data_IF_955535654034
#
_entry.id   IF_955535654034
#
_cell.length_a   1.000
_cell.length_b   1.000
_cell.length_c   1.000
_cell.angle_alpha   90.00
_cell.angle_beta   90.00
_cell.angle_gamma   90.00
#
_symmetry.space_group_name_H-M   'P 1'
#
loop_
_entity.id
_entity.type
_entity.pdbx_description
1 polymer ?
#
# COMPACT_ATOMS: atom_id res chain seq x y z
N UNK A 1 -12.35 -21.64 0.98
CA UNK A 1 -12.43 -20.23 1.37
C UNK A 1 -11.35 -20.14 3.01
N UNK A 2 -10.79 -18.96 3.45
CA UNK A 2 -10.58 -19.26 4.71
C UNK A 2 -11.52 -18.71 5.70
N UNK A 3 -12.22 -18.95 6.57
CA UNK A 3 -13.00 -18.83 7.47
C UNK A 3 -12.90 -17.28 7.77
N UNK A 4 -11.56 -16.66 8.17
CA UNK A 4 -11.10 -15.77 9.47
C UNK A 4 -11.16 -14.29 8.33
N UNK A 5 -11.68 -14.34 7.21
CA UNK A 5 -11.06 -13.16 5.95
C UNK A 5 -12.42 -11.94 6.58
N UNK A 6 -13.42 -11.96 7.33
CA UNK A 6 -13.75 -10.81 7.89
C UNK A 6 -13.24 -10.01 8.74
N UNK A 7 -12.61 -10.97 9.88
CA UNK A 7 -11.41 -10.05 10.77
C UNK A 7 -10.13 -9.84 10.40
N UNK A 8 -9.82 -10.34 9.17
CA UNK A 8 -8.46 -9.85 8.85
C UNK A 8 -8.96 -8.72 7.96
N UNK A 9 -9.93 -8.07 7.70
CA UNK A 9 -10.61 -7.03 6.95
C UNK A 9 -10.65 -5.97 7.63
N UNK A 10 -11.36 -6.85 9.04
CA UNK A 10 -11.33 -5.36 10.24
C UNK A 10 -9.98 -5.19 10.66
N UNK A 11 -9.22 -6.47 11.17
CA UNK A 11 -7.84 -5.94 11.25
C UNK A 11 -7.11 -5.29 10.10
N UNK A 12 -7.17 -5.37 9.36
CA UNK A 12 -6.43 -4.30 8.13
C UNK A 12 -6.87 -2.68 8.27
N UNK A 13 -8.39 -2.59 8.55
CA UNK A 13 -9.22 -1.52 8.97
C UNK A 13 -8.51 -0.76 10.11
N UNK A 14 -8.57 -1.69 11.57
CA UNK A 14 -7.73 -1.02 12.59
C UNK A 14 -6.55 -0.65 12.26
N UNK A 15 -5.71 -1.47 11.58
CA UNK A 15 -4.34 -1.23 11.20
C UNK A 15 -3.77 0.32 10.83
N UNK A 16 -5.18 0.60 9.88
CA UNK A 16 -4.88 1.50 9.09
C UNK A 16 -5.56 3.58 9.97
N UNK A 17 -6.43 2.71 10.33
CA UNK A 17 -7.04 4.06 10.85
C UNK A 17 -5.65 4.08 12.37
N UNK A 18 -5.41 3.31 12.76
CA UNK A 18 -4.12 3.22 13.92
C UNK A 18 -2.69 3.84 13.11
N UNK A 19 -2.19 3.63 12.13
CA UNK A 19 -1.45 4.46 11.70
C UNK A 19 -1.87 5.86 10.74
N UNK A 20 -2.70 6.19 10.65
CA UNK A 20 -3.38 7.63 10.49
C UNK A 20 -3.64 8.50 11.71
N UNK A 21 -3.66 7.72 12.64
CA UNK A 21 -3.56 8.20 14.19
C UNK A 21 -2.32 8.73 14.72
N UNK A 22 -1.75 7.73 14.33
CA UNK A 22 0.25 7.27 14.80
C UNK A 22 1.07 8.70 13.88
N UNK A 23 0.81 8.59 12.89
CA UNK A 23 1.53 9.64 11.81
C UNK A 23 0.73 10.77 11.08
N UNK A 24 -0.07 10.83 12.35
CA UNK A 24 -0.66 12.19 11.70
C UNK A 24 0.12 13.59 11.85
N UNK A 25 0.91 13.58 12.79
CA UNK A 25 2.06 14.80 12.36
C UNK A 25 2.69 15.00 10.83
N UNK A 26 2.92 14.15 10.13
CA UNK A 26 3.56 13.84 9.04
C UNK A 26 2.36 13.86 8.11
N UNK A 27 0.96 13.93 8.39
CA UNK A 27 0.40 14.20 6.85
C UNK A 27 0.09 15.37 6.73
N UNK A 28 -0.26 16.04 5.70
CA UNK A 28 -1.07 17.34 5.37
C UNK A 28 -2.43 17.63 5.58
N UNK A 29 -3.55 18.30 5.74
CA UNK A 29 -4.81 18.44 5.98
C UNK A 29 -5.71 17.34 4.92
N UNK A 30 -4.64 17.45 3.64
CA UNK A 30 -5.72 16.96 2.45
C UNK A 30 -5.38 15.44 2.16
N UNK A 31 -4.03 15.17 2.82
CA UNK A 31 -3.36 13.67 2.80
C UNK A 31 -4.20 13.20 4.49
N UNK A 32 -4.35 13.44 5.57
CA UNK A 32 -5.65 13.21 6.08
C UNK A 32 -6.79 12.59 6.12
N UNK A 33 -7.34 13.92 5.62
CA UNK A 33 -8.97 14.03 4.99
C UNK A 33 -8.74 12.73 3.85
N UNK A 34 -8.24 12.59 3.23
CA UNK A 34 -7.99 11.69 1.72
C UNK A 34 -8.22 10.17 2.15
N UNK A 35 -7.42 9.64 3.65
CA UNK A 35 -6.75 8.84 3.98
C UNK A 35 -7.84 8.09 5.12
N UNK A 36 -8.53 9.56 5.78
CA UNK A 36 -10.03 9.29 6.81
C UNK A 36 -11.28 8.90 5.10
N UNK A 37 -11.65 8.78 4.59
CA UNK A 37 -12.57 8.96 3.23
C UNK A 37 -11.95 7.54 3.11
N UNK A 38 -10.81 7.26 2.68
CA UNK A 38 -10.84 5.61 2.64
C UNK A 38 -11.00 4.58 3.00
N UNK A 39 -10.29 5.07 4.63
CA UNK A 39 -10.96 4.24 6.02
C UNK A 39 -12.23 3.93 5.79
N UNK A 40 -13.21 4.96 6.13
CA UNK A 40 -14.74 5.15 6.18
C UNK A 40 -14.97 4.69 5.08
N UNK A 41 -14.73 4.24 3.87
CA UNK A 41 -15.24 3.33 2.61
C UNK A 41 -14.91 2.27 2.73
N UNK A 42 -14.44 1.76 3.32
CA UNK A 42 -13.46 0.14 3.68
C UNK A 42 -14.38 0.08 5.17
N UNK A 43 -14.65 0.69 5.55
CA UNK A 43 -15.91 0.45 7.16
C UNK A 43 -16.82 -0.13 6.71
N UNK A 44 -17.29 1.06 5.88
CA UNK A 44 -18.64 1.10 5.75
C UNK A 44 -19.04 -0.22 4.06
N UNK A 45 -17.99 -0.89 3.35
CA UNK A 45 -17.96 -1.76 2.55
C UNK A 45 -17.69 -2.68 3.77
N UNK A 46 -17.18 -2.88 4.73
CA UNK A 46 -16.85 -4.42 5.41
C UNK A 46 -18.51 -4.23 5.90
N UNK A 47 -19.10 -3.44 6.96
CA UNK A 47 -20.06 -3.31 7.36
C UNK A 47 -21.12 -3.99 6.23
N UNK A 48 -21.23 -3.63 5.18
CA UNK A 48 -22.84 -4.04 4.45
C UNK A 48 -22.30 -5.24 3.76
N UNK A 49 -20.97 -5.86 4.00
CA UNK A 49 -20.72 -7.41 3.59
C UNK A 49 -21.29 -8.16 4.66
N UNK A 50 -20.98 -7.78 6.28
CA UNK A 50 -21.68 -8.85 7.12
C UNK A 50 -23.28 -8.39 7.47
N UNK A 51 -23.72 -7.74 7.21
CA UNK A 51 -25.09 -7.47 6.94
C UNK A 51 -25.74 -8.23 5.97
N UNK A 52 -24.76 -8.15 4.74
CA UNK A 52 -25.53 -9.31 3.58
C UNK A 52 -25.59 -10.64 4.34
N UNK A 53 -24.27 -11.11 4.63
CA UNK A 53 -23.67 -11.93 5.16
C UNK A 53 -25.43 -12.58 6.03
N UNK A 54 -25.51 -11.77 7.32
CA UNK A 54 -26.54 -11.70 8.22
C UNK A 54 -27.93 -11.94 7.63
N UNK A 55 -28.33 -11.20 6.46
CA UNK A 55 -29.48 -11.71 5.46
C UNK A 55 -30.07 -12.98 4.72
N UNK A 56 -28.58 -13.62 4.36
CA UNK A 56 -28.36 -14.42 3.88
C UNK A 56 -28.28 -16.21 4.69
N UNK A 57 -27.57 -15.66 5.67
CA UNK A 57 -28.33 -16.72 7.20
C UNK A 57 -29.41 -16.65 7.26
N UNK A 58 -30.04 -15.91 7.38
CA UNK A 58 -31.36 -15.31 8.21
C UNK A 58 -32.21 -15.95 7.11
N UNK A 59 -32.24 -16.11 5.83
CA UNK A 59 -33.22 -16.46 5.14
C UNK A 59 -33.06 -17.98 4.47
N UNK A 60 -31.47 -18.77 5.32
CA UNK A 60 -31.51 -20.16 4.50
C UNK A 60 -31.34 -20.92 5.55
N UNK A 61 -30.77 -20.41 6.66
CA UNK A 61 -30.24 -21.44 7.84
C UNK A 61 -31.35 -21.29 9.21
N UNK A 62 -32.72 -20.39 8.99
CA UNK A 62 -32.94 -20.32 10.30
C UNK A 62 -34.90 -20.93 10.08
N UNK A 63 -35.36 -21.92 10.96
CA UNK A 63 -35.43 -21.92 12.00
C UNK A 63 -34.66 -22.99 12.66
N UNK A 64 -34.15 -23.61 12.62
CA UNK A 64 -34.19 -24.37 14.67
C UNK A 64 -32.38 -24.75 14.79
N UNK A 65 -31.60 -24.45 14.16
CA UNK A 65 -30.08 -24.90 14.42
C UNK A 65 -29.28 -24.43 15.99
N UNK A 66 -29.15 -24.73 16.95
CA UNK A 66 -29.38 -24.45 18.24
C UNK A 66 -26.95 -23.74 17.83
N UNK A 67 -26.81 -24.94 17.23
CA UNK A 67 -25.62 -24.70 16.78
C UNK A 67 -25.08 -23.05 16.01
N UNK A 68 -25.63 -22.74 15.46
CA UNK A 68 -25.49 -21.25 14.46
C UNK A 68 -26.00 -20.01 15.43
N UNK A 69 -26.73 -20.14 17.11
CA UNK A 69 -26.90 -19.55 17.59
C UNK A 69 -26.22 -18.21 18.38
N UNK A 70 -25.22 -18.59 18.27
CA UNK A 70 -24.06 -17.43 18.73
C UNK A 70 -23.53 -16.86 17.77
N UNK A 71 -23.51 -17.61 16.61
CA UNK A 71 -22.56 -16.51 14.91
C UNK A 71 -23.98 -15.43 14.76
N UNK A 72 -25.34 -15.56 15.34
CA UNK A 72 -26.50 -14.74 14.58
C UNK A 72 -26.34 -13.70 15.79
N UNK A 73 -26.09 -14.40 16.97
CA UNK A 73 -26.40 -13.45 18.14
C UNK A 73 -24.95 -12.26 18.13
N UNK A 74 -23.36 -12.82 17.41
CA UNK A 74 -22.46 -11.35 17.18
C UNK A 74 -22.46 -11.10 16.10
N UNK A 75 -22.83 -11.48 14.87
CA UNK A 75 -22.66 -10.64 13.49
C UNK A 75 -23.40 -9.19 13.26
N UNK A 76 -24.72 -9.32 14.38
CA UNK A 76 -25.08 -7.97 13.91
C UNK A 76 -24.47 -6.81 15.11
N UNK A 77 -23.77 -7.82 16.36
CA UNK A 77 -22.92 -6.24 17.55
C UNK A 77 -21.77 -5.85 16.25
N UNK A 78 -21.36 -6.91 15.70
CA UNK A 78 -19.86 -6.88 15.05
C UNK A 78 -20.38 -5.29 14.00
N UNK A 79 -21.29 -5.57 13.13
CA UNK A 79 -22.55 -4.34 11.89
C UNK A 79 -22.24 -3.20 13.18
N UNK A 80 -23.10 -3.27 14.26
CA UNK A 80 -23.68 -2.26 14.78
C UNK A 80 -22.01 -1.43 15.73
N UNK A 81 -20.91 -1.74 15.96
CA UNK A 81 -19.68 -1.38 16.13
C UNK A 81 -19.39 -0.86 15.17
N UNK A 82 -19.06 -1.69 14.01
CA UNK A 82 -18.53 -0.75 12.65
C UNK A 82 -19.51 0.12 12.23
N UNK A 83 -20.43 0.35 12.46
CA UNK A 83 -21.43 1.49 12.41
C UNK A 83 -21.18 3.05 12.97
N UNK A 84 -20.62 2.52 14.29
CA UNK A 84 -20.11 3.25 15.37
C UNK A 84 -18.92 4.30 14.82
N UNK A 85 -17.97 2.78 14.41
CA UNK A 85 -16.38 3.84 13.53
C UNK A 85 -16.93 4.11 12.19
N UNK A 86 -17.48 3.79 11.42
CA UNK A 86 -17.74 4.11 10.40
C UNK A 86 -18.61 5.68 10.82
N UNK A 87 -19.46 6.34 11.75
CA UNK A 87 -19.94 7.85 11.56
C UNK A 87 -18.76 8.19 12.34
N UNK A 88 -18.35 7.91 13.39
CA UNK A 88 -16.95 8.39 14.22
C UNK A 88 -15.66 9.14 12.71
N UNK A 89 -15.34 8.01 11.54
CA UNK A 89 -14.51 8.11 10.54
C UNK A 89 -15.00 9.46 9.62
N UNK A 90 -16.32 9.18 9.47
CA UNK A 90 -17.30 10.45 8.83
C UNK A 90 -16.80 11.47 9.49
N UNK A 91 -17.32 11.58 10.79
CA UNK A 91 -17.03 12.84 11.58
C UNK A 91 -15.48 13.54 11.93
N UNK A 92 -14.16 12.79 11.31
CA UNK A 92 -12.88 12.90 10.75
C UNK A 92 -12.10 12.75 12.17
N UNK A 93 -13.33 11.69 12.64
CA UNK A 93 -12.24 11.47 14.50
C UNK A 93 -12.04 10.19 13.93
N UNK A 94 -10.97 9.98 13.98
CA UNK A 94 -9.98 8.49 14.08
C UNK A 94 -9.88 7.89 15.64
N UNK A 95 -9.56 8.81 16.13
CA UNK A 95 -9.24 8.41 17.84
C UNK A 95 -10.29 7.70 18.19
N UNK A 96 -11.71 8.79 17.83
CA UNK A 96 -12.82 7.93 18.32
C UNK A 96 -13.50 7.34 17.61
N UNK A 97 -13.33 6.64 16.46
CA UNK A 97 -13.20 5.26 15.34
C UNK A 97 -12.43 4.31 16.22
N UNK A 98 -10.86 3.84 16.19
CA UNK A 98 -10.58 2.88 16.94
C UNK A 98 -11.22 2.40 18.04
N UNK A 99 -11.46 2.42 19.32
CA UNK A 99 -12.87 1.42 19.68
C UNK A 99 -13.53 0.87 19.54
N UNK A 100 -14.75 1.53 18.79
CA UNK A 100 -15.71 0.42 18.28
C UNK A 100 -15.08 -0.37 17.01
N UNK A 101 -14.09 0.07 16.08
CA UNK A 101 -13.31 -0.85 15.12
C UNK A 101 -12.58 -2.15 15.94
N UNK A 102 -12.01 -2.46 17.05
CA UNK A 102 -11.43 -3.34 18.19
C UNK A 102 -12.62 -4.37 18.38
N UNK A 103 -13.93 -3.44 18.72
CA UNK A 103 -15.37 -4.19 19.33
C UNK A 103 -15.38 -5.25 18.29
N UNK A 104 -15.47 -4.46 16.89
CA UNK A 104 -16.16 -5.33 15.79
C UNK A 104 -15.60 -6.59 15.62
N UNK A 105 -13.86 -6.26 15.53
CA UNK A 105 -12.89 -7.30 15.27
C UNK A 105 -13.14 -8.24 16.59
N UNK A 106 -13.43 -8.30 17.83
CA UNK A 106 -13.80 -9.11 18.63
C UNK A 106 -15.08 -10.15 18.31
N UNK A 107 -15.69 -9.39 18.06
CA UNK A 107 -17.13 -9.62 17.39
C UNK A 107 -16.89 -10.70 16.23
N UNK A 108 -16.22 -10.07 15.47
CA UNK A 108 -15.98 -11.20 14.39
C UNK A 108 -15.22 -12.37 14.11
N UNK A 109 -14.38 -12.10 15.19
CA UNK A 109 -13.26 -13.20 15.56
C UNK A 109 -14.17 -14.12 16.20
N UNK A 110 -14.74 -14.04 17.65
CA UNK A 110 -15.78 -15.04 18.29
C UNK A 110 -16.46 -15.63 16.92
N UNK A 111 -17.24 -15.15 15.95
CA UNK A 111 -18.35 -15.36 15.56
C UNK A 111 -17.82 -16.21 14.17
N UNK A 112 -16.83 -16.53 13.45
CA UNK A 112 -15.26 -17.07 12.82
C UNK A 112 -15.25 -18.48 13.60
N UNK A 113 -14.92 -17.91 15.09
CA UNK A 113 -14.62 -19.32 15.94
C UNK A 113 -15.69 -20.03 15.88
N UNK A 114 -17.23 -19.52 16.28
CA UNK A 114 -17.85 -20.39 16.27
C UNK A 114 -18.57 -21.32 14.75
N UNK A 115 -17.94 -20.31 13.93
CA UNK A 115 -18.28 -21.11 12.47
C UNK A 115 -16.85 -22.14 12.53
N UNK A 116 -16.23 -22.05 12.65
CA UNK A 116 -15.30 -23.31 12.94
C UNK A 116 -15.32 -24.12 13.72
N UNK A 117 -15.97 -24.02 14.94
CA UNK A 117 -16.11 -25.36 15.89
C UNK A 117 -17.56 -25.63 15.23
N UNK A 118 -18.43 -25.40 14.63
CA UNK A 118 -19.46 -26.31 13.80
C UNK A 118 -18.99 -26.58 12.75
N UNK A 119 -18.58 -26.68 11.72
CA UNK A 119 -17.71 -26.95 10.86
C UNK A 119 -17.14 -28.18 11.26
N UNK A 120 -16.20 -28.10 12.17
CA UNK A 120 -15.09 -29.13 12.73
C UNK A 120 -16.13 -30.52 13.49
N UNK A 121 -17.32 -29.74 14.43
CA UNK A 121 -18.87 -30.85 14.47
C UNK A 121 -19.19 -31.15 13.61
N UNK A 122 -19.60 -30.99 12.70
CA UNK A 122 -20.44 -31.41 10.81
C UNK A 122 -18.97 -32.32 10.51
N UNK A 123 -17.97 -31.82 10.37
CA UNK A 123 -16.65 -32.67 10.03
C UNK A 123 -16.29 -33.96 10.68
N UNK A 124 -16.43 -34.09 11.92
CA UNK A 124 -16.03 -35.05 12.86
C UNK A 124 -17.31 -36.03 12.66
N UNK A 125 -18.38 -35.48 12.01
CA UNK A 125 -19.84 -37.00 12.06
C UNK A 125 -19.47 -37.45 10.76
N UNK A 126 -18.96 -37.46 9.76
CA UNK A 126 -18.06 -38.36 8.71
C UNK A 126 -18.39 -39.11 8.64
N UNK A 127 -19.24 -40.25 9.49
CA UNK A 127 -18.72 -41.55 9.43
C UNK A 127 -20.32 -42.43 9.77
N UNK A 128 -21.40 -42.47 9.30
CA UNK A 128 -22.37 -43.08 8.42
C UNK A 128 -23.70 -42.42 9.39
N UNK A 129 -24.85 -41.98 8.11
CA UNK A 129 -25.76 -42.41 7.99
C UNK A 129 -27.04 -41.05 8.37
N UNK A 130 -27.72 -40.75 7.20
CA UNK A 130 -29.29 -40.44 7.42
C UNK A 130 -30.08 -39.10 8.03
N UNK A 131 -29.99 -38.32 6.77
CA UNK A 131 -31.14 -38.02 6.81
C UNK A 131 -31.62 -36.08 7.55
N UNK A 132 -31.67 -35.07 6.79
CA UNK A 132 -32.11 -34.11 7.05
C UNK A 132 -31.41 -33.05 7.81
N UNK A 133 -30.66 -33.03 8.68
CA UNK A 133 -29.50 -31.63 9.14
C UNK A 133 -28.47 -31.16 8.70
N UNK A 134 -27.60 -32.34 7.29
CA UNK A 134 -26.68 -32.01 6.42
C UNK A 134 -27.10 -30.81 5.74
N UNK A 135 -28.00 -30.50 5.11
CA UNK A 135 -28.53 -29.34 3.75
C UNK A 135 -28.66 -28.02 4.45
N UNK A 136 -28.79 -27.37 5.55
CA UNK A 136 -28.62 -26.27 6.23
C UNK A 136 -27.31 -25.77 6.66
N UNK A 137 -26.47 -27.14 6.99
CA UNK A 137 -24.79 -26.81 6.80
C UNK A 137 -24.07 -26.66 5.77
N UNK A 138 -24.55 -27.29 4.78
CA UNK A 138 -23.82 -27.21 3.20
C UNK A 138 -24.03 -26.21 2.71
N UNK A 139 -25.77 -25.60 2.96
CA UNK A 139 -25.61 -24.75 2.02
C UNK A 139 -25.64 -23.01 2.61
N UNK A 140 -25.16 -23.24 3.62
CA UNK A 140 -24.24 -22.16 4.90
C UNK A 140 -23.16 -22.10 4.73
N UNK A 141 -22.50 -23.38 4.56
CA UNK A 141 -20.70 -23.39 4.03
C UNK A 141 -20.58 -23.01 2.89
N UNK A 142 -21.86 -23.07 1.78
CA UNK A 142 -21.75 -22.25 0.37
C UNK A 142 -21.90 -20.59 0.35
N UNK A 143 -22.84 -20.30 1.39
CA UNK A 143 -22.95 -19.06 1.58
C UNK A 143 -22.00 -18.34 2.20
N UNK A 144 -21.07 -19.13 3.14
CA UNK A 144 -19.72 -17.94 3.94
C UNK A 144 -18.81 -18.18 2.50
N UNK A 145 -18.26 -19.47 2.02
CA UNK A 145 -17.51 -19.09 0.88
C UNK A 145 -17.81 -18.43 -0.13
N UNK A 146 -19.17 -18.37 -1.05
CA UNK A 146 -19.26 -17.05 -1.83
C UNK A 146 -18.80 -16.03 -1.54
N UNK A 147 -19.21 -15.40 0.00
CA UNK A 147 -19.25 -14.15 0.37
C UNK A 147 -17.86 -13.92 0.92
N UNK A 148 -16.95 -15.11 1.31
CA UNK A 148 -15.51 -14.92 1.48
C UNK A 148 -14.70 -14.61 0.49
N UNK A 149 -14.97 -15.63 -0.73
CA UNK A 149 -14.35 -15.25 -2.16
C UNK A 149 -14.38 -14.39 -2.39
N UNK A 150 -15.40 -13.50 -2.52
CA UNK A 150 -16.03 -12.37 -3.50
C UNK A 150 -14.95 -11.05 -2.45
N UNK A 151 -14.97 -11.18 -1.11
CA UNK A 151 -13.92 -10.64 -0.09
C UNK A 151 -12.93 -10.57 -0.58
N UNK A 152 -12.03 -11.66 -0.70
CA UNK A 152 -10.68 -12.25 -0.96
C UNK A 152 -10.53 -11.43 -2.40
N UNK A 153 -10.76 -11.88 -3.06
CA UNK A 153 -10.92 -11.23 -5.16
C UNK A 153 -11.33 -9.68 -4.77
N UNK A 154 -11.87 -9.22 -3.97
CA UNK A 154 -11.57 -7.73 -4.15
C UNK A 154 -10.56 -7.07 -3.30
N UNK A 155 -10.13 -7.76 -2.26
CA UNK A 155 -8.62 -6.89 -1.65
C UNK A 155 -7.58 -7.27 -2.29
N UNK A 156 -7.42 -8.38 -3.20
CA UNK A 156 -5.91 -9.02 -4.09
C UNK A 156 -6.65 -7.95 -5.41
N UNK A 157 -7.38 -7.31 -5.68
CA UNK A 157 -8.03 -6.83 -6.89
C UNK A 157 -7.70 -5.44 -6.20
N UNK A 158 -7.50 -4.91 -5.34
CA UNK A 158 -7.27 -3.48 -4.73
C UNK A 158 -5.94 -3.50 -4.66
N UNK A 159 -5.03 -4.33 -4.02
CA UNK A 159 -3.45 -4.79 -3.68
C UNK A 159 -2.55 -4.98 -5.03
N UNK A 160 -3.47 -5.62 -6.07
CA UNK A 160 -2.75 -6.14 -7.29
C UNK A 160 -2.78 -3.96 -8.40
N UNK A 161 -3.70 -3.23 -7.71
CA UNK A 161 -3.85 -1.95 -8.68
C UNK A 161 -2.86 -1.16 -7.70
N UNK A 162 -2.89 -1.20 -6.24
CA UNK A 162 -1.99 -0.33 -5.45
C UNK A 162 -0.56 -0.98 -6.26
N UNK A 163 0.21 -1.83 -5.97
CA UNK A 163 1.30 -2.53 -6.55
C UNK A 163 1.61 -2.28 -8.08
N UNK A 164 0.85 -1.86 -8.71
CA UNK A 164 0.77 -1.74 -10.44
C UNK A 164 1.07 -0.09 -10.35
N UNK A 165 0.40 0.47 -9.94
CA UNK A 165 0.83 1.90 -9.80
C UNK A 165 1.91 2.22 -8.95
N UNK A 166 2.50 1.44 -8.19
CA UNK A 166 3.72 1.75 -8.00
C UNK A 166 5.17 1.19 -8.54
N UNK A 167 4.57 -0.03 -9.35
CA UNK A 167 5.24 0.16 -10.44
C UNK A 167 5.65 0.95 -11.77
N UNK A 168 4.28 1.35 -12.05
CA UNK A 168 4.10 2.55 -12.94
C UNK A 168 5.11 3.39 -12.79
N UNK A 169 4.97 3.97 -11.46
CA UNK A 169 6.02 4.79 -11.11
C UNK A 169 7.36 5.05 -11.03
N UNK A 170 7.44 3.53 -10.42
CA UNK A 170 8.96 3.16 -10.86
C UNK A 170 10.10 3.56 -11.84
N UNK A 171 8.81 2.99 -12.93
CA UNK A 171 9.33 2.55 -14.50
C UNK A 171 9.27 4.13 -14.58
N UNK A 172 8.77 5.05 -14.63
CA UNK A 172 8.40 6.78 -15.12
C UNK A 172 9.70 7.21 -14.57
N UNK A 173 9.93 7.01 -13.20
CA UNK A 173 11.24 7.62 -12.36
C UNK A 173 12.51 6.89 -13.38
N UNK A 174 12.98 5.39 -13.60
CA UNK A 174 14.04 5.33 -14.39
C UNK A 174 14.06 5.70 -15.74
N UNK A 175 12.77 5.95 -16.67
CA UNK A 175 13.08 6.13 -17.69
C UNK A 175 13.56 8.00 -17.79
N UNK A 176 12.87 8.85 -16.60
CA UNK A 176 13.87 10.29 -16.48
C UNK A 176 15.35 10.30 -16.30
N UNK A 177 15.92 9.51 -15.22
CA UNK A 177 17.09 9.39 -14.94
C UNK A 177 17.53 8.56 -15.46
N UNK A 178 17.31 7.94 -17.04
CA UNK A 178 17.89 7.47 -17.93
C UNK A 178 18.25 8.73 -19.28
N UNK A 179 16.95 9.46 -18.70
CA UNK A 179 16.93 11.24 -19.75
C UNK A 179 18.17 12.32 -19.38
N UNK A 180 18.15 12.28 -17.99
CA UNK A 180 19.12 12.88 -17.05
C UNK A 180 20.61 12.63 -17.30
N UNK A 181 20.98 11.33 -17.28
CA UNK A 181 22.54 10.81 -17.10
C UNK A 181 22.35 11.46 -18.72
N UNK A 182 21.77 10.88 -19.28
CA UNK A 182 22.11 11.36 -21.44
C UNK A 182 22.24 12.82 -21.68
N UNK A 183 21.38 13.64 -20.80
CA UNK A 183 21.95 14.90 -20.71
C UNK A 183 22.90 15.39 -19.91
N UNK A 184 23.65 15.05 -18.69
CA UNK A 184 24.74 15.03 -18.03
C UNK A 184 25.73 14.68 -19.23
N UNK A 185 25.61 13.24 -19.88
CA UNK A 185 26.90 13.20 -20.22
C UNK A 185 27.18 14.00 -21.77
N UNK A 186 25.88 14.18 -21.96
CA UNK A 186 26.02 15.85 -23.47
C UNK A 186 26.78 16.58 -22.89
N UNK A 187 26.78 17.12 -21.13
CA UNK A 187 27.19 18.44 -21.15
C UNK A 187 28.26 17.84 -20.64
N UNK A 188 29.08 16.93 -19.72
CA UNK A 188 30.11 16.65 -19.51
C UNK A 188 31.27 16.29 -21.18
N UNK A 189 30.63 16.34 -22.08
CA UNK A 189 31.41 15.85 -23.09
C UNK A 189 31.77 17.14 -23.68
N UNK A 190 30.56 17.87 -23.90
CA UNK A 190 30.55 19.48 -24.12
C UNK A 190 31.87 20.51 -23.09
N UNK A 191 31.99 19.96 -22.35
CA UNK A 191 32.59 20.42 -21.34
C UNK A 191 34.04 19.97 -21.51
N UNK A 192 34.36 18.88 -21.99
CA UNK A 192 35.26 18.22 -22.13
C UNK A 192 36.26 18.57 -23.33
N UNK A 193 34.99 19.07 -24.74
CA UNK A 193 35.69 19.57 -26.16
C UNK A 193 36.12 20.82 -25.80
N UNK A 194 35.85 21.78 -25.01
CA UNK A 194 35.72 23.21 -24.30
C UNK A 194 37.10 22.99 -23.23
N UNK A 195 37.23 22.04 -22.83
CA UNK A 195 38.57 22.50 -21.95
C UNK A 195 40.12 21.63 -22.59
N UNK A 196 39.58 21.09 -23.98
CA UNK A 196 40.60 20.88 -25.16
C UNK A 196 40.70 21.67 -26.36
N UNK A 197 40.25 22.78 -26.12
CA UNK A 197 39.77 23.82 -27.41
C UNK A 197 39.98 25.22 -26.49
N UNK A 198 40.95 26.40 -26.79
CA UNK A 198 41.13 27.56 -26.43
C UNK A 198 40.25 28.53 -26.33
N UNK A 199 38.85 27.99 -25.81
CA UNK A 199 37.94 29.18 -26.04
C UNK A 199 37.19 29.52 -24.34
N UNK A 200 37.52 31.34 -24.31
CA UNK A 200 36.88 31.85 -23.12
C UNK A 200 35.85 31.32 -22.56
N UNK A 201 36.03 30.88 -21.13
CA UNK A 201 34.69 30.32 -20.22
C UNK A 201 33.75 31.69 -19.90
N UNK A 202 32.66 31.59 -20.86
CA UNK A 202 31.43 31.98 -19.90
C UNK A 202 30.49 31.46 -19.63
N UNK A 203 29.42 30.65 -19.17
CA UNK A 203 28.16 29.68 -19.68
C UNK A 203 28.24 28.40 -19.86
N UNK A 204 28.85 27.97 -18.65
CA UNK A 204 28.95 26.31 -18.42
C UNK A 204 27.44 25.89 -17.41
N UNK A 205 27.64 26.77 -15.79
CA UNK A 205 26.94 26.45 -14.80
C UNK A 205 25.37 26.75 -14.83
N UNK A 206 25.03 27.12 -16.01
CA UNK A 206 23.70 27.09 -16.11
C UNK A 206 22.33 25.49 -16.35
N UNK A 207 23.34 24.86 -17.57
CA UNK A 207 22.71 23.51 -17.95
C UNK A 207 23.40 22.67 -16.41
N UNK A 208 24.32 22.73 -15.84
CA UNK A 208 24.63 22.06 -14.87
C UNK A 208 23.79 22.09 -13.60
N UNK A 209 23.12 23.86 -13.45
CA UNK A 209 22.22 23.49 -12.16
C UNK A 209 20.98 23.13 -12.64
N UNK A 210 20.43 23.19 -13.74
CA UNK A 210 19.04 22.35 -13.79
C UNK A 210 18.63 20.89 -13.96
N UNK A 211 20.16 20.19 -14.60
CA UNK A 211 20.30 19.11 -14.00
C UNK A 211 20.14 18.76 -12.49
N UNK A 212 21.13 19.34 -11.62
CA UNK A 212 21.19 18.89 -10.27
C UNK A 212 19.65 19.73 -9.64
N UNK A 213 18.66 20.25 -10.11
CA UNK A 213 17.56 20.52 -9.64
C UNK A 213 16.72 19.49 -9.84
N UNK A 214 16.70 18.64 -11.44
CA UNK A 214 15.89 17.61 -11.95
C UNK A 214 16.36 16.10 -11.28
N UNK A 215 17.93 16.26 -10.85
CA UNK A 215 18.32 15.08 -9.93
C UNK A 215 17.50 15.19 -8.64
N UNK A 216 17.15 16.80 -7.59
CA UNK A 216 17.12 16.53 -6.78
C UNK A 216 15.38 16.48 -5.85
N UNK A 217 14.75 16.71 -7.18
CA UNK A 217 13.29 16.78 -7.60
C UNK A 217 12.98 14.97 -7.88
N UNK A 218 14.40 14.17 -8.23
CA UNK A 218 13.99 12.84 -8.75
C UNK A 218 14.17 11.49 -7.27
N UNK A 219 14.81 12.20 -6.73
CA UNK A 219 15.79 11.85 -5.04
C UNK A 219 14.31 12.00 -4.45
N UNK A 220 14.00 13.03 -3.87
CA UNK A 220 12.49 13.44 -3.32
C UNK A 220 11.49 12.10 -3.26
N UNK A 221 11.10 12.15 -4.75
CA UNK A 221 10.08 11.11 -5.46
C UNK A 221 10.25 10.05 -5.14
N UNK A 222 11.63 9.41 -5.41
CA UNK A 222 12.31 8.15 -5.19
C UNK A 222 12.04 8.18 -3.25
N UNK A 223 12.48 8.99 -2.75
CA UNK A 223 12.35 8.88 -1.22
C UNK A 223 10.68 8.55 -0.81
N UNK A 224 10.19 9.49 -1.43
CA UNK A 224 8.60 9.18 -0.79
C UNK A 224 8.39 7.91 -1.24
N UNK A 225 8.24 7.54 -2.17
CA UNK A 225 7.73 6.30 -2.56
C UNK A 225 8.78 4.91 -2.26
N UNK A 226 9.80 5.20 -1.50
CA UNK A 226 11.13 4.14 -0.71
C UNK A 226 10.33 4.07 0.43
N UNK A 227 9.54 5.27 1.30
CA UNK A 227 8.87 5.31 2.65
C UNK A 227 7.45 4.83 2.43
N UNK A 228 6.84 4.87 0.87
CA UNK A 228 5.14 4.11 0.97
C UNK A 228 5.32 2.68 0.78
N UNK A 229 6.90 2.47 -0.02
CA UNK A 229 6.86 0.79 -0.44
C UNK A 229 7.53 0.04 0.62
N UNK A 230 7.93 0.84 1.92
CA UNK A 230 8.60 0.30 3.06
C UNK A 230 9.91 -0.59 2.49
N UNK A 231 10.76 0.07 1.24
CA UNK A 231 12.30 -0.60 0.69
C UNK A 231 13.31 0.10 0.83
N UNK A 232 14.17 -0.41 1.82
CA UNK A 232 15.42 -0.13 2.24
C UNK A 232 16.41 0.08 0.89
N UNK A 233 15.96 -0.53 0.27
CA UNK A 233 16.73 -0.37 -0.83
C UNK A 233 16.48 0.93 -2.29
N UNK A 234 15.39 1.48 -2.39
CA UNK A 234 15.10 2.22 -2.75
C UNK A 234 15.18 3.64 -1.98
N UNK A 235 15.50 3.42 -0.69
CA UNK A 235 16.15 4.68 -0.01
C UNK A 235 17.41 4.77 0.43
N UNK A 236 18.10 3.64 -0.46
CA UNK A 236 19.88 4.07 -0.40
C UNK A 236 19.71 4.39 -1.87
N UNK A 237 18.70 3.94 -2.90
CA UNK A 237 18.86 4.95 -4.33
C UNK A 237 18.59 6.38 -3.93
N UNK A 238 17.93 6.79 -3.48
CA UNK A 238 17.36 8.21 -3.11
C UNK A 238 18.81 8.82 -2.89
N UNK A 239 19.34 8.43 -1.84
CA UNK A 239 20.25 8.87 -0.84
C UNK A 239 21.67 9.32 -2.16
N UNK A 240 21.58 8.12 -2.79
CA UNK A 240 23.15 8.39 -3.75
C UNK A 240 22.26 9.38 -4.43
N UNK A 241 21.23 9.02 -4.84
CA UNK A 241 20.64 10.15 -6.84
C UNK A 241 20.39 11.98 -5.92
N UNK A 242 20.44 11.70 -4.38
CA UNK A 242 20.48 13.24 -3.82
C UNK A 242 21.90 13.88 -3.90
N UNK A 243 23.06 12.78 -3.54
CA UNK A 243 24.62 12.79 -3.24
C UNK A 243 25.02 13.33 -4.87
N UNK A 244 24.29 12.50 -6.27
CA UNK A 244 24.50 12.94 -7.27
C UNK A 244 23.96 14.35 -7.57
N UNK A 245 23.01 14.99 -7.43
CA UNK A 245 22.37 16.36 -7.69
C UNK A 245 23.33 17.58 -6.39
N UNK A 246 23.94 16.99 -5.54
CA UNK A 246 25.38 17.62 -5.04
C UNK A 246 26.58 18.16 -5.85
N UNK A 247 26.59 16.94 -6.36
CA UNK A 247 28.03 17.09 -7.27
C UNK A 247 27.72 17.76 -8.35
N UNK A 248 26.51 17.86 -9.13
CA UNK A 248 26.09 18.30 -10.09
C UNK A 248 26.29 19.84 -9.43
N UNK A 249 25.41 20.26 -8.31
CA UNK A 249 25.50 21.81 -7.72
C UNK A 249 27.07 22.20 -7.50
N UNK A 250 27.74 21.67 -7.18
CA UNK A 250 29.36 21.87 -7.04
C UNK A 250 29.95 21.68 -8.25
N UNK A 251 30.06 21.14 -9.19
CA UNK A 251 30.07 21.76 -10.72
C UNK A 251 29.84 22.69 -11.31
N UNK A 252 28.40 22.67 -10.99
CA UNK A 252 28.39 24.49 -11.73
C UNK A 252 28.52 25.16 -11.26
N UNK A 253 29.15 25.66 -9.50
CA UNK A 253 29.77 26.06 -8.88
C UNK A 253 30.68 26.35 -9.34
N UNK A 254 31.51 25.57 -9.31
CA UNK A 254 33.54 25.33 -9.97
C UNK A 254 33.68 25.33 -11.44
N UNK A 255 34.11 26.72 -11.90
CA UNK A 255 34.50 26.59 -13.21
C UNK A 255 35.94 25.52 -13.41
N UNK A 256 36.88 25.21 -12.68
CA UNK A 256 38.19 24.68 -12.81
C UNK A 256 37.66 23.24 -13.18
N UNK A 257 39.17 22.99 -13.02
CA UNK A 257 39.57 21.16 -13.34
C UNK A 257 38.61 20.60 -11.83
N UNK A 258 38.39 20.93 -10.91
CA UNK A 258 37.31 20.51 -9.68
C UNK A 258 36.25 20.27 -10.22
N UNK A 259 35.43 21.10 -10.78
CA UNK A 259 33.99 21.12 -11.96
C UNK A 259 34.02 19.22 -12.45
N UNK A 260 34.84 19.62 -13.15
CA UNK A 260 35.32 18.19 -14.12
C UNK A 260 34.74 16.67 -13.05
N UNK A 261 35.96 16.71 -11.72
CA UNK A 261 35.66 15.51 -11.37
C UNK A 261 34.00 15.24 -10.81
N UNK A 262 33.99 16.46 -9.89
CA UNK A 262 32.53 16.02 -9.91
C UNK A 262 31.50 16.25 -10.52
N UNK A 263 31.48 16.65 -12.01
CA UNK A 263 30.32 16.45 -13.31
C UNK A 263 30.35 14.83 -13.56
N UNK A 264 31.87 14.05 -13.63
CA UNK A 264 31.64 13.07 -13.66
C UNK A 264 31.71 12.20 -12.39
N UNK A 265 31.80 12.38 -11.03
CA UNK A 265 31.33 11.76 -10.24
C UNK A 265 29.67 11.36 -10.14
N UNK A 266 29.09 12.33 -10.49
CA UNK A 266 27.49 12.75 -10.79
C UNK A 266 27.27 11.70 -11.52
N UNK A 267 27.76 11.44 -12.79
CA UNK A 267 27.43 10.40 -13.37
C UNK A 267 27.35 8.88 -13.23
N UNK A 268 28.54 8.90 -12.74
CA UNK A 268 28.93 7.14 -12.17
C UNK A 268 27.65 6.93 -11.05
N UNK A 269 27.31 8.28 -10.31
CA UNK A 269 26.04 7.92 -8.86
C UNK A 269 24.71 7.78 -9.98
N UNK A 270 24.41 8.74 -10.83
CA UNK A 270 23.51 8.33 -11.56
C UNK A 270 23.26 6.80 -12.59
N UNK A 271 24.78 6.47 -12.81
CA UNK A 271 24.83 5.01 -13.46
C UNK A 271 24.32 3.91 -12.48
N UNK A 272 24.61 3.81 -11.62
CA UNK A 272 25.00 3.44 -10.19
C UNK A 272 23.18 3.12 -9.63
N UNK A 273 22.39 3.93 -9.59
CA UNK A 273 21.42 4.40 -9.37
C UNK A 273 19.98 3.25 -10.21
N UNK A 274 20.52 3.52 -11.25
CA UNK A 274 20.22 3.37 -12.35
C UNK A 274 19.86 1.23 -12.40
N UNK A 275 21.45 0.75 -11.99
CA UNK A 275 21.48 -0.58 -12.26
C UNK A 275 20.93 -1.24 -10.96
N UNK A 276 20.63 -0.06 -9.47
CA UNK A 276 20.38 -0.98 -8.44
C UNK A 276 18.59 -0.79 -8.57
N UNK A 277 17.96 0.16 -9.59
CA UNK A 277 16.36 -0.36 -9.78
C UNK A 277 16.19 -1.18 -10.73
N UNK A 278 17.41 -1.59 -11.31
CA UNK A 278 16.84 -2.05 -12.23
C UNK A 278 16.90 -3.56 -11.76
N UNK A 279 17.75 -4.24 -11.09
CA UNK A 279 17.97 -4.84 -10.41
C UNK A 279 16.76 -5.43 -9.36
N UNK A 280 16.43 -4.35 -8.65
CA UNK A 280 15.44 -4.88 -7.72
C UNK A 280 13.50 -5.24 -8.75
N UNK A 281 14.00 -4.39 -9.73
CA UNK A 281 12.71 -4.84 -10.66
C UNK A 281 12.90 -6.29 -11.21
N UNK A 282 14.53 -6.42 -11.64
CA UNK A 282 14.29 -7.88 -12.03
C UNK A 282 14.21 -8.88 -11.05
N UNK A 283 14.19 -8.56 -9.79
CA UNK A 283 14.07 -9.53 -8.63
C UNK A 283 12.53 -9.76 -8.45
N UNK A 284 11.78 -9.04 -8.96
CA UNK A 284 10.20 -9.18 -9.00
C UNK A 284 9.62 -10.07 -9.50
N UNK A 285 10.29 -10.07 -10.69
CA UNK A 285 9.81 -10.77 -12.00
C UNK A 285 10.00 -11.92 -11.63
#
# INVERSE_FOLDING_TARGET
>A
ADPRALSEAQREIVSGTFNVIRDRETYTDEEYRENLVFLTLAQGRLREQVETLLRRMNSRVMPADPEFRTIVELLPQAAAAMLEAETELQGQDADGALPPEQRSLQFLQRAEEAYEEVMVSMGMGGGGGGGGGSQAAEDLADLFELELDKLQNQYEAVQRGEQQAADDTVDEMMERLRELARRQEREAERQRRRARGQQSAQGGGAGQRALAEEAEEAARRLERLAREMSSPQMMDAARRLQEAADAMRRAAANSDNLGFAEAGAALDRLRDVQDRLQNEQAGRL
#
